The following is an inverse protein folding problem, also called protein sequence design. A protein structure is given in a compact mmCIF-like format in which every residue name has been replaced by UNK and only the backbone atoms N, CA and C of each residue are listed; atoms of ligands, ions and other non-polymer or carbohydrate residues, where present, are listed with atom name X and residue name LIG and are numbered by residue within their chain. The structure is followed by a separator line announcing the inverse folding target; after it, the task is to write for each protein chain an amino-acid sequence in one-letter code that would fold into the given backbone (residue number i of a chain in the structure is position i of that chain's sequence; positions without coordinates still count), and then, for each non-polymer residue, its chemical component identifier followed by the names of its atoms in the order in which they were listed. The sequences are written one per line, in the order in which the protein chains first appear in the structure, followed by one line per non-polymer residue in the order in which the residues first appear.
data_IF_038048300344
#
_entry.id   IF_038048300344
#
_cell.length_a   1.000
_cell.length_b   1.000
_cell.length_c   1.000
_cell.angle_alpha   90.00
_cell.angle_beta   90.00
_cell.angle_gamma   90.00
#
_symmetry.space_group_name_H-M   'P 1'
#
loop_
_entity.id
_entity.type
_entity.pdbx_description
1 polymer ?
#
# COMPACT_ATOMS: atom_id res chain seq x y z
N UNK A 1 -15.46 -7.04 -12.10
CA UNK A 1 -15.53 -6.36 -13.27
C UNK A 1 -16.78 -5.54 -13.71
N UNK A 2 -16.36 -4.13 -12.80
CA UNK A 2 -17.56 -3.64 -13.34
C UNK A 2 -16.60 -2.27 -14.44
N UNK A 3 -17.18 -1.87 -15.43
CA UNK A 3 -16.78 -0.38 -16.02
C UNK A 3 -17.78 0.51 -16.00
N UNK A 4 -17.46 1.44 -16.08
CA UNK A 4 -17.88 2.96 -15.95
C UNK A 4 -17.22 4.07 -16.61
N UNK A 5 -18.21 4.17 -17.98
CA UNK A 5 -17.22 5.12 -18.61
C UNK A 5 -16.03 4.15 -19.85
N UNK A 6 -15.32 5.09 -19.91
CA UNK A 6 -13.23 5.01 -20.83
C UNK A 6 -12.74 4.12 -19.00
N UNK A 7 -13.14 4.16 -18.19
CA UNK A 7 -12.02 3.96 -17.04
C UNK A 7 -12.17 2.20 -16.84
N UNK A 8 -10.98 1.49 -16.71
CA UNK A 8 -11.23 0.00 -16.34
C UNK A 8 -10.87 -0.23 -14.96
N UNK A 9 -11.39 -0.36 -13.92
CA UNK A 9 -10.88 -1.19 -12.52
C UNK A 9 -10.21 -2.41 -12.32
N UNK A 10 -9.22 -2.53 -11.69
CA UNK A 10 -8.65 -3.53 -12.16
C UNK A 10 -8.78 -3.95 -10.36
N UNK A 11 -9.24 -4.97 -10.00
CA UNK A 11 -9.50 -5.91 -8.54
C UNK A 11 -8.21 -6.68 -8.61
N UNK A 12 -6.89 -6.63 -8.10
CA UNK A 12 -6.19 -7.46 -8.26
C UNK A 12 -6.78 -8.50 -7.08
N UNK A 13 -7.21 -9.30 -7.56
CA UNK A 13 -7.29 -10.51 -6.00
C UNK A 13 -5.73 -10.80 -6.10
N UNK A 14 -4.52 -10.35 -5.59
CA UNK A 14 -3.92 -11.26 -5.09
C UNK A 14 -4.27 -12.30 -3.86
N UNK A 15 -3.46 -13.45 -4.32
CA UNK A 15 -3.72 -14.83 -2.74
C UNK A 15 -2.77 -13.87 -1.94
N UNK A 16 -2.89 -14.14 -0.54
CA UNK A 16 -2.47 -13.91 0.48
C UNK A 16 -0.98 -14.59 0.14
N UNK A 17 0.02 -14.14 0.51
CA UNK A 17 1.40 -14.89 0.31
C UNK A 17 1.90 -15.21 1.52
N UNK A 18 2.94 -16.64 1.61
CA UNK A 18 3.52 -16.70 2.72
C UNK A 18 4.04 -16.08 3.44
N UNK A 19 4.67 -14.53 2.62
CA UNK A 19 5.07 -13.62 3.56
C UNK A 19 4.22 -12.37 3.94
N UNK A 20 3.15 -12.22 3.66
CA UNK A 20 2.01 -11.77 4.09
C UNK A 20 1.92 -11.70 5.49
N UNK A 21 2.24 -9.96 5.72
CA UNK A 21 2.82 -9.52 7.34
C UNK A 21 1.95 -8.26 7.71
N UNK A 22 1.20 -8.06 8.89
CA UNK A 22 1.26 -6.79 9.27
C UNK A 22 1.66 -5.68 9.43
N UNK A 23 3.53 -6.44 9.98
CA UNK A 23 4.40 -5.02 10.62
C UNK A 23 5.71 -5.07 9.60
N UNK A 24 5.83 -4.30 8.98
CA UNK A 24 6.29 -3.86 7.69
C UNK A 24 7.65 -2.64 8.45
N UNK A 25 8.53 -2.27 7.74
CA UNK A 25 9.18 -0.94 7.98
C UNK A 25 8.67 0.13 7.13
N UNK A 26 8.55 1.20 7.61
CA UNK A 26 8.26 2.88 6.73
C UNK A 26 8.83 2.55 5.31
N UNK A 27 8.20 2.80 4.59
CA UNK A 27 8.89 2.96 3.10
C UNK A 27 8.68 1.46 2.36
N UNK A 28 7.85 1.01 2.72
CA UNK A 28 7.71 -0.68 2.23
C UNK A 28 6.15 -0.75 1.48
N UNK A 29 6.32 -1.10 0.47
CA UNK A 29 5.30 -1.22 -1.09
C UNK A 29 4.37 -2.60 -0.41
N UNK A 30 3.20 -2.72 -0.15
CA UNK A 30 2.52 -3.49 0.69
C UNK A 30 1.13 -3.44 -0.57
N UNK A 31 0.74 -4.98 -0.68
CA UNK A 31 -0.71 -5.10 -1.37
C UNK A 31 -1.59 -5.43 0.04
N UNK A 32 -2.50 -4.50 0.52
CA UNK A 32 -3.10 -4.82 1.43
C UNK A 32 -4.71 -5.50 0.84
N UNK A 33 -4.92 -6.79 1.07
CA UNK A 33 -5.58 -7.87 0.72
C UNK A 33 -7.12 -7.34 0.84
N UNK A 34 -7.26 -6.86 2.20
CA UNK A 34 -8.42 -6.74 3.02
C UNK A 34 -9.33 -5.72 2.28
N UNK A 35 -8.62 -4.39 1.69
CA UNK A 35 -8.92 -3.79 1.09
C UNK A 35 -8.87 -3.23 -0.59
N UNK A 36 -8.23 -4.54 -0.69
CA UNK A 36 -7.38 -4.79 -2.59
C UNK A 36 -6.96 -3.48 -2.93
N UNK A 37 -6.33 -2.85 -2.21
CA UNK A 37 -5.79 -1.56 -2.15
C UNK A 37 -3.67 -1.76 -2.26
N UNK A 38 -3.59 -0.83 -2.68
CA UNK A 38 -1.35 -0.37 -2.47
C UNK A 38 -1.86 0.36 -1.06
N UNK A 39 -1.02 -0.41 -0.37
CA UNK A 39 -0.56 0.67 0.84
C UNK A 39 1.07 0.99 1.33
N UNK A 40 0.93 2.24 1.17
CA UNK A 40 2.80 3.26 1.38
C UNK A 40 2.58 4.15 2.74
N UNK A 41 2.87 2.68 3.44
CA UNK A 41 3.18 3.41 4.97
C UNK A 41 4.70 4.77 4.90
N UNK A 42 4.50 5.41 5.54
CA UNK A 42 5.76 6.18 5.54
C UNK A 42 6.24 6.73 6.99
N UNK A 43 5.24 5.93 7.48
CA UNK A 43 5.68 5.92 9.15
C UNK A 43 4.65 5.56 10.18
N UNK A 44 4.80 5.68 11.49
CA UNK A 44 3.78 4.79 12.65
C UNK A 44 2.93 4.81 12.35
N UNK A 45 1.75 3.77 12.42
CA UNK A 45 0.06 3.95 12.43
C UNK A 45 0.10 4.13 13.48
N UNK A 46 -1.23 4.21 13.97
CA UNK A 46 -1.82 3.54 15.38
C UNK A 46 -2.22 2.96 16.15
N UNK A 47 -1.75 1.57 14.88
CA UNK A 47 -1.79 -0.15 15.65
C UNK A 47 0.08 0.26 15.55
N UNK A 48 1.06 0.80 15.49
CA UNK A 48 2.35 0.74 15.74
C UNK A 48 3.29 0.49 17.20
N UNK A 49 3.73 -0.56 17.60
CA UNK A 49 3.88 -1.27 18.71
C UNK A 49 5.37 -0.10 19.22
N UNK A 50 6.04 -0.13 17.63
CA UNK A 50 7.37 0.22 17.70
C UNK A 50 7.63 1.73 16.84
N UNK A 51 8.46 1.47 16.36
CA UNK A 51 9.19 2.26 14.83
C UNK A 51 8.64 1.72 13.78
N UNK A 52 8.32 0.66 13.54
CA UNK A 52 7.33 -0.10 13.23
C UNK A 52 6.12 0.34 12.09
N UNK A 53 5.71 0.29 11.34
CA UNK A 53 4.24 0.37 10.55
C UNK A 53 3.40 -0.54 10.61
N UNK A 54 2.52 -0.22 11.26
CA UNK A 54 1.62 -1.80 11.52
C UNK A 54 0.17 -1.54 10.54
N UNK A 55 -0.13 -2.29 9.72
CA UNK A 55 -1.11 -2.22 9.17
C UNK A 55 -2.34 -3.42 9.51
N UNK A 56 -3.46 -2.40 9.38
CA UNK A 56 -4.75 -3.07 9.94
C UNK A 56 -5.05 -4.13 9.70
N UNK A 57 -4.29 -5.02 8.69
CA UNK A 57 -4.41 -6.90 8.55
C UNK A 57 -3.31 -6.65 7.37
N UNK A 58 -3.00 -8.64 7.98
CA UNK A 58 -1.90 -8.95 6.79
C UNK A 58 -2.11 -8.34 5.25
N UNK A 59 -0.34 -8.04 4.85
CA UNK A 59 -0.81 -7.57 3.61
C UNK A 59 1.07 -8.07 2.76
N UNK A 60 0.57 -8.60 1.46
CA UNK A 60 1.57 -9.05 0.52
C UNK A 60 2.81 -7.89 0.22
N UNK A 61 3.97 -8.05 0.85
CA UNK A 61 5.10 -7.29 0.45
C UNK A 61 5.32 -7.22 -1.13
N UNK A 62 5.29 -6.38 -1.60
CA UNK A 62 5.68 -6.32 -2.94
C UNK A 62 7.01 -5.55 -3.40
N UNK A 63 7.68 -4.77 -2.44
CA UNK A 63 8.88 -4.09 -2.42
C UNK A 63 8.85 -3.14 -1.41
N UNK A 64 9.77 -1.48 -1.82
CA UNK A 64 10.03 -0.64 -1.26
C UNK A 64 10.34 0.50 -2.18
N UNK A 65 9.67 1.61 -1.82
CA UNK A 65 9.77 2.91 -2.39
C UNK A 65 11.60 3.60 -2.81
N UNK A 66 11.67 3.43 -3.78
CA UNK A 66 12.30 4.46 -4.10
C UNK A 66 12.73 5.92 -3.87
N UNK A 67 14.09 5.48 -3.43
CA UNK A 67 14.08 7.63 -2.73
C UNK A 67 13.75 7.46 -1.44
N UNK A 68 13.26 8.89 -1.05
CA UNK A 68 12.37 9.30 0.55
C UNK A 68 11.05 9.02 0.81
N UNK A 69 10.61 7.85 1.29
CA UNK A 69 9.66 7.89 1.20
C UNK A 69 8.71 9.00 2.32
N UNK A 70 9.30 9.63 3.24
CA UNK A 70 8.95 10.72 3.45
C UNK A 70 7.99 11.73 2.84
N UNK A 71 8.93 12.04 1.23
CA UNK A 71 7.89 12.74 0.53
C UNK A 71 6.26 12.74 0.50
N UNK A 72 5.74 11.27 0.47
CA UNK A 72 4.19 11.17 0.76
C UNK A 72 3.36 11.59 1.57
N UNK A 73 4.50 12.25 2.58
CA UNK A 73 3.43 12.92 3.81
C UNK A 73 3.30 14.02 3.25
N UNK A 74 3.28 14.80 1.89
CA UNK A 74 2.73 15.99 1.31
C UNK A 74 1.46 15.46 0.39
N UNK A 75 1.25 14.14 0.29
CA UNK A 75 0.10 13.39 -0.03
C UNK A 75 -1.17 13.61 0.82
N UNK A 76 -2.36 14.16 0.08
CA UNK A 76 -3.54 14.85 0.51
C UNK A 76 -4.57 13.80 -0.01
N UNK A 77 -6.05 13.61 0.85
CA UNK A 77 -7.07 12.94 0.27
C UNK A 77 -7.44 13.27 -0.72
N UNK A 78 -7.75 12.76 -2.06
CA UNK A 78 -8.12 13.54 -2.81
C UNK A 78 -7.14 13.38 -4.08
N UNK A 79 -6.29 13.32 -3.91
CA UNK A 79 -5.02 13.83 -4.85
C UNK A 79 -5.49 12.39 -6.06
N UNK A 80 -4.65 12.52 -7.10
CA UNK A 80 -4.44 11.92 -7.89
C UNK A 80 -3.17 10.91 -8.20
N UNK A 81 -3.24 9.73 -8.20
CA UNK A 81 -1.92 8.77 -7.94
C UNK A 81 -2.15 8.23 -9.27
N UNK A 82 -1.07 8.13 -10.06
CA UNK A 82 -0.32 7.73 -11.24
C UNK A 82 0.51 6.32 -11.12
N UNK A 83 0.02 5.14 -11.37
CA UNK A 83 1.05 4.19 -11.82
C UNK A 83 1.73 3.79 -12.49
N UNK A 84 2.64 3.43 -12.99
CA UNK A 84 3.75 3.10 -14.72
C UNK A 84 4.56 2.33 -14.05
N UNK A 85 4.71 1.25 -15.23
CA UNK A 85 5.78 0.46 -15.41
C UNK A 85 7.36 1.43 -15.16
N UNK A 86 8.33 1.30 -14.84
CA UNK A 86 9.75 1.99 -15.09
C UNK A 86 10.17 1.61 -16.50
#
# INVERSE_FOLDING_TARGET
MWAWGEEVYFGVQAGREDGATDAVEPGTVCYWLAGVALALPFGPTPLSQRAESRLASAANVLGRVDGDHRALAAVRDGDTVRVDRA
#
